data_IF_489432890913
#
_entry.id   IF_489432890913
#
_cell.length_a   1.000
_cell.length_b   1.000
_cell.length_c   1.000
_cell.angle_alpha   90.00
_cell.angle_beta   90.00
_cell.angle_gamma   90.00
#
_symmetry.space_group_name_H-M   'P 1'
#
loop_
_entity.id
_entity.type
_entity.pdbx_description
1 polymer ?
#
# COMPACT_ATOMS: atom_id res chain seq x y z
N UNK A 1 -16.95 3.26 -11.12
CA UNK A 1 -15.96 4.14 -12.15
C UNK A 1 -15.76 3.28 -13.14
N UNK A 2 -15.34 3.64 -14.61
CA UNK A 2 -14.88 2.77 -16.07
C UNK A 2 -13.74 2.40 -15.11
N UNK A 3 -13.06 1.45 -15.62
CA UNK A 3 -11.64 0.86 -15.58
C UNK A 3 -11.42 0.35 -17.04
N UNK A 4 -10.31 1.11 -17.52
CA UNK A 4 -9.43 0.44 -19.11
C UNK A 4 -8.22 -0.09 -18.25
N UNK A 5 -7.35 -0.97 -18.98
CA UNK A 5 -6.19 -2.06 -19.14
C UNK A 5 -5.85 -2.51 -19.91
N UNK A 6 -4.70 -3.02 -20.30
CA UNK A 6 -3.55 -3.19 -21.20
C UNK A 6 -2.76 -4.20 -20.34
N UNK A 7 -2.64 -5.09 -20.59
CA UNK A 7 -2.11 -6.78 -20.67
C UNK A 7 -0.63 -6.76 -21.41
N UNK A 8 0.62 -7.04 -21.03
CA UNK A 8 1.55 -7.59 -22.35
C UNK A 8 2.05 -8.81 -21.36
N UNK A 9 2.64 -10.07 -21.58
CA UNK A 9 3.86 -10.81 -21.32
C UNK A 9 4.67 -11.44 -22.50
N UNK A 10 5.66 -11.86 -22.08
CA UNK A 10 6.82 -11.98 -22.88
C UNK A 10 7.87 -13.13 -22.32
N UNK A 11 8.07 -13.81 -23.09
CA UNK A 11 8.82 -14.88 -22.57
C UNK A 11 10.33 -14.60 -22.23
N UNK A 12 10.96 -13.75 -22.55
CA UNK A 12 12.56 -13.18 -22.51
C UNK A 12 13.24 -13.46 -23.86
N UNK A 13 14.33 -13.81 -23.77
CA UNK A 13 15.83 -14.04 -24.15
C UNK A 13 15.95 -15.93 -23.86
N UNK A 14 15.85 -15.60 -22.52
CA UNK A 14 16.82 -17.03 -21.83
C UNK A 14 15.81 -17.88 -21.76
N UNK A 15 15.00 -17.92 -21.55
CA UNK A 15 13.74 -19.21 -21.36
C UNK A 15 13.04 -20.05 -22.03
N UNK A 16 12.86 -21.25 -22.41
CA UNK A 16 12.22 -22.21 -23.31
C UNK A 16 10.53 -21.55 -23.07
N UNK A 17 10.23 -21.42 -22.15
CA UNK A 17 8.64 -21.39 -21.74
C UNK A 17 8.45 -20.06 -20.72
N UNK A 18 7.42 -19.68 -20.90
CA UNK A 18 6.53 -18.35 -20.11
C UNK A 18 5.80 -19.18 -18.65
N UNK A 19 6.36 -19.34 -17.28
CA UNK A 19 6.21 -19.38 -15.94
C UNK A 19 4.98 -18.62 -15.30
N UNK A 20 4.96 -17.49 -15.97
CA UNK A 20 4.22 -16.00 -15.63
C UNK A 20 2.48 -16.38 -15.80
N UNK A 21 1.69 -15.87 -15.28
CA UNK A 21 0.39 -15.94 -15.64
C UNK A 21 -0.28 -14.69 -15.19
N UNK A 22 -1.02 -13.59 -15.97
CA UNK A 22 -1.66 -13.13 -16.35
C UNK A 22 -3.17 -12.90 -15.92
N UNK A 23 -3.92 -12.35 -15.14
CA UNK A 23 -5.69 -12.45 -14.91
C UNK A 23 -5.83 -10.42 -15.53
N UNK A 24 -6.66 -10.53 -16.50
CA UNK A 24 -6.91 -8.99 -16.76
C UNK A 24 -8.10 -9.04 -17.13
N UNK A 25 -9.47 -8.54 -15.89
CA UNK A 25 -10.60 -8.92 -16.18
C UNK A 25 -11.34 -7.70 -15.54
N UNK A 26 -11.11 -6.27 -15.96
CA UNK A 26 -11.38 -5.05 -16.17
C UNK A 26 -13.22 -5.39 -15.96
N UNK A 27 -13.92 -6.23 -16.45
CA UNK A 27 -15.37 -6.31 -16.28
C UNK A 27 -15.52 -6.97 -14.87
N UNK A 28 -14.37 -7.47 -14.15
CA UNK A 28 -14.37 -8.05 -12.42
C UNK A 28 -13.77 -6.62 -12.12
N UNK A 29 -12.82 -5.85 -12.36
CA UNK A 29 -12.12 -5.10 -11.65
C UNK A 29 -10.73 -5.43 -11.13
N UNK A 30 -10.56 -7.21 -11.86
CA UNK A 30 -9.46 -7.75 -11.41
C UNK A 30 -8.39 -7.83 -12.16
N UNK A 31 -7.40 -8.00 -11.46
CA UNK A 31 -5.74 -7.69 -11.98
C UNK A 31 -4.93 -8.70 -11.37
N UNK A 32 -4.41 -9.45 -11.61
CA UNK A 32 -3.52 -10.80 -10.80
C UNK A 32 -2.24 -10.69 -11.98
N UNK A 33 -1.12 -10.70 -11.15
CA UNK A 33 0.13 -11.31 -12.13
C UNK A 33 0.70 -12.36 -10.94
N UNK A 34 1.02 -13.90 -11.62
CA UNK A 34 1.56 -14.60 -10.75
C UNK A 34 2.91 -15.32 -11.07
N UNK A 35 4.35 -15.06 -10.53
CA UNK A 35 5.58 -15.11 -11.53
C UNK A 35 5.68 -17.09 -10.96
N UNK A 36 5.68 -17.88 -11.53
CA UNK A 36 5.84 -19.77 -11.44
C UNK A 36 7.37 -19.84 -11.33
N UNK A 37 7.69 -20.51 -10.48
CA UNK A 37 8.92 -21.09 -10.06
C UNK A 37 8.54 -22.76 -9.85
N UNK A 38 9.48 -23.34 -9.90
CA UNK A 38 9.80 -25.19 -9.36
C UNK A 38 10.03 -25.92 -11.17
N UNK A 39 10.29 -24.73 -12.16
CA UNK A 39 10.98 -25.31 -13.53
C UNK A 39 10.04 -25.94 -14.36
N UNK A 40 10.13 -25.32 -15.68
CA UNK A 40 9.15 -25.98 -16.76
C UNK A 40 7.62 -25.61 -16.25
N UNK A 41 6.93 -27.10 -16.60
CA UNK A 41 5.59 -26.92 -16.30
C UNK A 41 4.96 -27.17 -14.71
N UNK A 42 6.19 -27.15 -13.47
CA UNK A 42 5.47 -27.06 -12.41
C UNK A 42 5.06 -25.44 -12.39
N UNK A 43 5.81 -24.69 -12.41
CA UNK A 43 6.11 -22.95 -12.38
C UNK A 43 4.88 -22.73 -13.04
N UNK A 44 4.75 -22.85 -14.42
CA UNK A 44 3.24 -22.73 -15.29
C UNK A 44 2.18 -23.20 -14.33
N UNK A 45 1.85 -24.02 -13.91
CA UNK A 45 0.89 -25.08 -13.27
C UNK A 45 0.50 -24.69 -11.85
N UNK A 46 1.78 -23.67 -11.52
CA UNK A 46 1.21 -23.09 -9.74
C UNK A 46 1.01 -21.83 -10.14
N UNK A 47 1.46 -21.07 -11.26
CA UNK A 47 0.86 -19.79 -11.16
C UNK A 47 -0.55 -19.62 -11.92
N UNK A 48 -0.96 -20.25 -13.03
CA UNK A 48 -2.00 -20.69 -13.20
C UNK A 48 -3.11 -20.86 -12.11
N UNK A 49 -3.08 -22.06 -11.52
CA UNK A 49 -3.27 -22.39 -10.45
C UNK A 49 -4.27 -21.24 -9.31
N UNK A 50 -3.14 -20.32 -8.85
CA UNK A 50 -3.43 -19.19 -8.06
C UNK A 50 -4.47 -18.67 -8.86
N UNK A 51 -3.82 -18.10 -9.59
CA UNK A 51 -5.44 -17.34 -10.13
C UNK A 51 -6.54 -18.10 -10.88
N UNK A 52 -6.86 -18.80 -11.25
CA UNK A 52 -7.98 -19.43 -11.18
C UNK A 52 -8.80 -19.77 -10.42
N UNK A 53 -8.18 -20.02 -8.93
CA UNK A 53 -8.74 -20.40 -7.53
C UNK A 53 -9.81 -19.11 -7.19
N UNK A 54 -8.85 -17.92 -7.52
CA UNK A 54 -8.90 -16.40 -7.16
C UNK A 54 -10.04 -15.68 -8.20
N UNK A 55 -10.26 -15.83 -9.37
CA UNK A 55 -10.89 -15.60 -10.35
C UNK A 55 -12.35 -16.28 -10.00
N UNK A 56 -12.42 -17.33 -9.37
CA UNK A 56 -13.58 -18.28 -9.82
C UNK A 56 -14.22 -17.76 -8.39
N UNK A 57 -13.32 -17.45 -6.79
CA UNK A 57 -14.04 -17.07 -6.11
C UNK A 57 -14.42 -15.73 -6.14
N UNK A 58 -13.53 -14.85 -6.48
CA UNK A 58 -14.12 -13.43 -6.40
C UNK A 58 -15.91 -13.53 -7.69
N UNK A 59 -15.59 -14.54 -8.78
CA UNK A 59 -16.95 -14.55 -9.70
C UNK A 59 -17.98 -14.48 -8.81
N UNK A 60 -18.19 -15.83 -8.10
CA UNK A 60 -18.90 -16.37 -7.17
C UNK A 60 -19.40 -15.39 -6.15
N UNK A 61 -18.65 -14.77 -5.30
CA UNK A 61 -18.65 -14.16 -4.05
C UNK A 61 -18.63 -12.14 -4.79
N UNK A 62 -19.02 -12.31 -5.89
CA UNK A 62 -18.49 -10.18 -6.68
C UNK A 62 -19.71 -9.24 -5.62
N UNK A 63 -20.94 -9.95 -5.88
CA UNK A 63 -21.77 -8.82 -5.11
C UNK A 63 -21.96 -8.77 -3.80
N UNK A 64 -21.16 -10.03 -2.49
CA UNK A 64 -20.89 -10.44 -1.45
C UNK A 64 -20.08 -9.16 -1.12
N UNK A 65 -18.85 -8.97 -1.91
CA UNK A 65 -17.25 -8.39 -2.01
C UNK A 65 -17.71 -6.82 -1.66
N UNK A 66 -18.88 -6.42 -2.83
CA UNK A 66 -19.37 -5.11 -3.10
C UNK A 66 -19.98 -4.17 -1.94
N UNK A 67 -20.38 -5.53 -0.80
CA UNK A 67 -21.48 -4.97 0.40
C UNK A 67 -20.74 -4.75 1.77
N UNK A 68 -19.33 -5.63 1.63
CA UNK A 68 -18.53 -5.88 2.70
C UNK A 68 -17.31 -4.67 3.30
N UNK A 69 -17.46 -4.24 4.46
CA UNK A 69 -16.38 -2.98 4.37
C UNK A 69 -14.88 -3.77 3.96
N UNK A 70 -13.96 -2.48 4.11
CA UNK A 70 -12.58 -2.93 3.91
C UNK A 70 -11.67 -3.69 4.47
N UNK A 71 -12.09 -4.01 5.62
CA UNK A 71 -11.41 -4.89 6.65
C UNK A 71 -11.79 -6.21 6.38
N UNK A 72 -12.99 -6.69 6.57
CA UNK A 72 -13.71 -7.76 5.83
C UNK A 72 -13.46 -7.82 4.61
N UNK A 73 -13.20 -7.28 3.53
CA UNK A 73 -12.86 -7.45 2.35
C UNK A 73 -11.40 -7.81 2.02
N UNK A 74 -10.61 -7.49 3.05
CA UNK A 74 -9.13 -8.21 3.17
C UNK A 74 -9.07 -9.15 3.96
N UNK A 75 -9.75 -10.11 4.67
CA UNK A 75 -9.91 -11.11 5.63
C UNK A 75 -10.43 -12.01 4.56
N UNK A 76 -11.26 -11.34 3.83
CA UNK A 76 -11.40 -12.43 2.63
C UNK A 76 -10.94 -12.60 1.58
N UNK A 77 -9.75 -12.03 1.13
CA UNK A 77 -8.75 -12.12 0.06
C UNK A 77 -7.76 -13.13 0.81
N UNK A 78 -7.39 -12.69 1.48
CA UNK A 78 -6.18 -13.57 2.40
C UNK A 78 -7.21 -14.83 2.94
N UNK A 79 -8.33 -15.09 2.94
CA UNK A 79 -8.37 -16.65 3.27
C UNK A 79 -8.28 -17.34 1.53
N UNK A 80 -9.30 -16.72 0.86
CA UNK A 80 -8.81 -17.30 -0.59
C UNK A 80 -7.89 -17.26 -0.92
N UNK A 81 -6.83 -16.68 -1.40
CA UNK A 81 -5.38 -16.80 -1.18
C UNK A 81 -4.75 -17.97 -0.77
N UNK A 82 -5.01 -18.31 0.86
CA UNK A 82 -4.71 -19.32 1.68
C UNK A 82 -5.21 -20.78 0.72
N UNK A 83 -6.31 -20.30 0.65
CA UNK A 83 -6.92 -21.80 -0.06
C UNK A 83 -6.07 -22.05 -1.17
N UNK A 84 -6.13 -20.93 -2.35
CA UNK A 84 -4.72 -21.32 -3.48
C UNK A 84 -3.52 -22.32 -2.86
N UNK A 85 -2.85 -21.50 -2.30
CA UNK A 85 -1.27 -21.51 -1.57
C UNK A 85 -1.68 -23.12 -1.12
N UNK A 86 -2.98 -23.69 -0.06
CA UNK A 86 -3.31 -25.03 0.13
C UNK A 86 -2.62 -25.91 -1.30
N UNK A 87 -4.09 -25.23 -2.13
CA UNK A 87 -4.27 -26.43 -3.40
C UNK A 87 -2.81 -26.32 -3.94
N UNK A 88 -2.19 -25.56 -4.16
CA UNK A 88 -0.52 -25.38 -5.12
C UNK A 88 0.31 -26.53 -3.87
N UNK A 89 0.40 -26.35 -2.82
CA UNK A 89 1.08 -27.17 -2.01
C UNK A 89 0.85 -28.81 -2.02
N UNK A 90 -0.67 -29.22 -1.99
CA UNK A 90 -0.95 -30.37 -1.73
C UNK A 90 -0.52 -30.65 -3.64
N UNK A 91 -0.71 -30.12 -4.50
CA UNK A 91 -0.32 -30.68 -5.59
C UNK A 91 1.53 -30.60 -5.85
N UNK A 92 2.33 -30.23 -5.37
CA UNK A 92 3.24 -30.07 -4.85
C UNK A 92 4.16 -31.31 -4.11
N UNK A 93 3.42 -31.69 -3.22
CA UNK A 93 3.72 -32.91 -2.51
C UNK A 93 2.90 -34.25 -3.59
N UNK A 94 1.93 -34.22 -4.38
CA UNK A 94 1.28 -35.38 -4.57
C UNK A 94 2.05 -35.98 -5.86
N UNK A 95 2.10 -34.62 -7.40
CA UNK A 95 2.43 -35.08 -7.98
C UNK A 95 4.09 -35.09 -8.44
N UNK A 96 4.49 -36.04 -8.55
CA UNK A 96 6.21 -36.27 -8.41
C UNK A 96 6.82 -35.03 -9.60
N UNK A 97 6.19 -34.86 -10.55
CA UNK A 97 6.48 -34.00 -11.49
C UNK A 97 6.10 -32.40 -10.93
N UNK A 98 5.97 -32.54 -9.84
CA UNK A 98 5.59 -30.77 -9.54
C UNK A 98 6.49 -30.57 -8.00
N UNK A 99 6.91 -31.61 -7.75
CA UNK A 99 7.80 -31.03 -6.55
C UNK A 99 8.74 -29.78 -6.59
N UNK A 100 8.37 -28.76 -4.81
CA UNK A 100 9.08 -27.73 -4.87
C UNK A 100 8.37 -27.05 -6.01
N UNK A 101 7.05 -26.47 -7.00
CA UNK A 101 6.21 -26.07 -7.39
C UNK A 101 5.90 -24.35 -6.36
N UNK A 102 5.86 -23.24 -7.08
CA UNK A 102 5.43 -22.29 -6.44
C UNK A 102 5.16 -21.55 -6.96
N UNK A 103 4.64 -19.96 -6.47
CA UNK A 103 4.54 -18.89 -7.11
C UNK A 103 4.28 -17.55 -6.56
N UNK A 104 4.62 -16.53 -7.12
CA UNK A 104 4.01 -15.23 -6.05
C UNK A 104 2.94 -15.04 -6.51
N UNK A 105 2.37 -14.03 -6.00
CA UNK A 105 1.34 -13.82 -6.36
C UNK A 105 0.66 -11.97 -5.99
N UNK A 106 0.45 -11.31 -6.82
CA UNK A 106 0.72 -9.74 -6.76
C UNK A 106 -0.95 -9.63 -7.24
N UNK A 107 -1.93 -8.54 -6.50
CA UNK A 107 -3.36 -8.98 -7.06
C UNK A 107 -3.82 -7.44 -6.91
N UNK A 108 -4.48 -6.82 -7.89
CA UNK A 108 -5.62 -5.46 -7.71
C UNK A 108 -6.79 -5.84 -7.64
N UNK A 109 -7.63 -5.52 -6.62
CA UNK A 109 -9.16 -5.79 -6.56
C UNK A 109 -9.60 -4.65 -6.63
N UNK A 110 -10.07 -4.08 -7.85
CA UNK A 110 -11.24 -2.34 -7.71
C UNK A 110 -12.64 -3.05 -7.68
N UNK A 111 -13.11 -2.40 -6.49
CA UNK A 111 -14.71 -2.35 -6.20
C UNK A 111 -15.27 -0.84 -5.78
N UNK A 112 -15.97 -0.60 -6.41
CA UNK A 112 -17.23 0.31 -6.04
C UNK A 112 -15.69 1.77 -6.24
N UNK A 113 -15.44 2.49 -5.43
CA UNK A 113 -14.42 3.14 -4.90
C UNK A 113 -13.16 2.74 -4.05
N UNK A 114 -13.09 1.91 -3.73
CA UNK A 114 -12.18 0.65 -3.83
C UNK A 114 -10.75 0.28 -3.99
N UNK A 115 -10.00 0.06 -4.21
CA UNK A 115 -8.88 -0.83 -4.15
C UNK A 115 -8.15 -1.99 -3.31
N UNK A 116 -8.32 -2.84 -3.49
CA UNK A 116 -8.13 -3.35 -2.86
C UNK A 116 -6.49 -4.49 -3.15
N UNK A 117 -5.62 -4.39 -2.62
CA UNK A 117 -3.99 -5.05 -3.01
C UNK A 117 -3.52 -6.27 -2.03
N UNK A 118 -3.87 -7.92 -2.64
CA UNK A 118 -2.95 -8.17 -2.01
C UNK A 118 -1.68 -8.75 -2.89
N UNK A 119 -0.96 -9.05 -1.90
CA UNK A 119 0.91 -9.26 -2.21
C UNK A 119 1.45 -10.75 -1.74
N UNK A 120 2.11 -11.46 -1.97
CA UNK A 120 3.03 -12.53 -1.90
C UNK A 120 4.05 -12.79 -2.94
N UNK A 121 5.36 -12.41 -2.82
CA UNK A 121 6.52 -12.44 -3.68
C UNK A 121 7.46 -11.65 -3.99
N UNK A 122 8.20 -11.26 -4.95
CA UNK A 122 8.54 -9.91 -5.47
C UNK A 122 8.33 -9.53 -6.91
N UNK A 123 6.86 -10.11 -7.41
CA UNK A 123 6.37 -9.24 -8.43
C UNK A 123 5.55 -7.85 -7.57
N UNK A 124 5.84 -6.67 -8.80
CA UNK A 124 5.15 -5.18 -7.81
C UNK A 124 3.65 -5.09 -8.35
N UNK A 125 3.42 -4.30 -7.49
CA UNK A 125 2.53 -3.33 -7.55
C UNK A 125 2.99 -1.56 -7.36
N UNK A 126 2.74 -0.70 -8.41
CA UNK A 126 2.91 0.57 -8.02
C UNK A 126 1.49 1.48 -8.72
N UNK A 127 1.32 2.33 -8.27
CA UNK A 127 -0.01 3.69 -7.61
C UNK A 127 0.59 4.65 -8.80
N UNK A 128 0.45 5.01 -9.73
CA UNK A 128 0.89 6.83 -10.55
C UNK A 128 -0.72 7.61 -10.21
N UNK A 129 -0.13 8.47 -8.99
CA UNK A 129 -1.05 9.42 -8.88
C UNK A 129 -0.29 10.88 -9.07
N UNK A 130 -1.13 11.46 -9.36
CA UNK A 130 -0.53 13.14 -8.81
C UNK A 130 0.82 13.29 -9.58
N UNK A 131 1.11 12.64 -10.94
CA UNK A 131 2.43 12.36 -11.64
C UNK A 131 3.64 11.97 -10.42
N UNK A 132 3.15 11.41 -9.66
CA UNK A 132 4.14 10.35 -8.79
C UNK A 132 3.87 9.10 -9.00
N UNK A 133 4.63 8.32 -9.33
CA UNK A 133 4.18 6.77 -8.85
C UNK A 133 5.28 6.50 -7.53
N UNK A 134 4.44 5.51 -7.20
CA UNK A 134 4.70 5.12 -5.76
C UNK A 134 4.25 3.28 -5.40
N UNK A 135 5.65 2.82 -5.34
CA UNK A 135 5.56 1.20 -4.78
C UNK A 135 4.42 0.89 -3.90
N UNK A 136 3.70 -0.08 -3.85
CA UNK A 136 2.46 -0.48 -2.90
C UNK A 136 2.52 -1.64 -2.26
N UNK A 137 3.53 -2.28 -3.12
CA UNK A 137 4.04 -3.71 -2.54
C UNK A 137 5.60 -3.96 -1.80
N UNK A 138 5.67 -4.71 -0.78
CA UNK A 138 7.01 -5.05 -0.51
C UNK A 138 7.59 -6.74 -0.84
N UNK A 139 8.86 -6.40 -1.54
CA UNK A 139 9.40 -7.25 -1.74
C UNK A 139 10.00 -8.56 -0.86
N UNK A 140 9.12 -9.60 -0.58
CA UNK A 140 9.38 -10.89 0.31
C UNK A 140 10.84 -11.45 -0.36
N UNK A 141 11.83 -10.73 -0.05
CA UNK A 141 13.13 -11.51 -0.71
C UNK A 141 13.92 -11.30 0.48
N UNK A 142 14.90 -12.50 0.58
CA UNK A 142 16.01 -12.42 1.98
C UNK A 142 16.99 -10.59 1.61
N UNK A 143 16.98 -10.64 0.45
CA UNK A 143 17.62 -9.17 0.33
C UNK A 143 16.83 -7.84 1.35
N UNK A 144 15.43 -7.98 0.65
CA UNK A 144 14.50 -7.04 0.83
C UNK A 144 14.44 -6.95 2.68
N UNK A 145 14.22 -8.53 3.38
CA UNK A 145 14.22 -8.22 4.72
C UNK A 145 15.41 -8.22 5.71
N UNK A 146 16.59 -8.06 4.85
CA UNK A 146 17.67 -7.86 5.86
C UNK A 146 18.38 -6.05 5.34
N UNK A 147 17.80 -5.80 4.19
CA UNK A 147 17.48 -4.44 4.39
C UNK A 147 16.76 -3.51 5.70
N UNK A 148 15.76 -4.22 5.42
CA UNK A 148 14.69 -4.12 6.60
C UNK A 148 14.98 -3.93 8.21
N UNK A 149 16.04 -5.14 8.44
CA UNK A 149 16.25 -5.51 9.40
C UNK A 149 17.67 -4.78 9.98
N UNK A 150 18.29 -4.08 9.28
CA UNK A 150 19.50 -3.12 9.32
C UNK A 150 20.84 -3.49 9.12
N UNK A 151 20.36 -4.96 8.35
CA UNK A 151 21.51 -5.95 8.65
C UNK A 151 22.95 -5.10 7.36
N UNK A 152 22.50 -4.93 6.59
CA UNK A 152 23.70 -4.36 5.56
C UNK A 152 23.20 -3.25 4.07
N UNK A 153 23.97 -2.28 4.63
CA UNK A 153 24.25 -1.28 3.73
C UNK A 153 25.03 -2.42 2.12
N UNK A 154 24.10 -3.11 1.38
CA UNK A 154 25.03 -3.68 0.18
C UNK A 154 25.67 -2.52 -0.89
N UNK A 155 27.31 -2.62 -1.11
CA UNK A 155 27.43 -1.79 -2.09
C UNK A 155 26.68 -1.67 -3.62
N UNK A 156 26.44 -3.11 -3.97
CA UNK A 156 25.43 -3.54 -5.06
C UNK A 156 24.73 -4.73 -4.44
N UNK A 157 23.22 -4.08 -4.42
CA UNK A 157 22.04 -5.01 -3.76
C UNK A 157 21.47 -5.51 -4.92
N UNK A 158 21.83 -5.11 -6.50
CA UNK A 158 21.31 -5.76 -7.36
C UNK A 158 21.91 -7.34 -8.30
N UNK A 159 23.61 -6.84 -7.76
CA UNK A 159 24.01 -8.24 -7.69
C UNK A 159 24.54 -9.31 -6.85
N UNK A 160 23.27 -9.16 -5.70
CA UNK A 160 23.81 -9.75 -4.53
C UNK A 160 23.17 -11.45 -4.40
N UNK A 161 23.63 -12.19 -4.62
CA UNK A 161 23.18 -13.45 -4.49
C UNK A 161 21.66 -13.74 -3.73
N UNK A 162 21.45 -12.94 -2.80
CA UNK A 162 20.24 -13.38 -2.24
C UNK A 162 18.89 -12.28 -2.77
N UNK A 163 19.12 -11.12 -4.17
CA UNK A 163 18.29 -11.08 -4.53
C UNK A 163 16.92 -11.35 -4.79
N UNK A 164 17.16 -12.40 -5.48
CA UNK A 164 15.99 -13.33 -5.42
C UNK A 164 15.63 -14.43 -5.07
N UNK A 165 16.22 -14.41 -3.83
CA UNK A 165 15.89 -15.60 -3.04
C UNK A 165 15.10 -15.15 -1.60
N UNK A 166 13.12 -16.23 -2.63
CA UNK A 166 12.47 -15.50 -1.96
C UNK A 166 12.10 -16.65 -0.56
N UNK A 167 11.25 -15.12 0.25
CA UNK A 167 11.49 -16.25 1.64
C UNK A 167 9.42 -16.03 2.10
N UNK A 168 8.93 -15.67 0.78
CA UNK A 168 7.42 -15.69 1.03
C UNK A 168 6.89 -16.21 -0.58
N UNK A 169 6.29 -17.16 -0.98
CA UNK A 169 5.52 -17.52 -2.18
C UNK A 169 4.62 -18.59 -1.69
N UNK A 170 3.42 -18.64 -3.05
CA UNK A 170 2.29 -19.95 -2.44
C UNK A 170 3.14 -20.96 -2.83
N UNK A 171 2.42 -22.22 -2.23
CA UNK A 171 2.37 -23.52 -2.69
C UNK A 171 3.98 -24.27 -1.60
N UNK A 172 4.92 -23.45 -1.31
CA UNK A 172 6.26 -24.06 -0.34
C UNK A 172 5.37 -24.74 0.77
N UNK A 173 4.18 -23.97 1.49
CA UNK A 173 3.69 -24.00 3.15
C UNK A 173 2.41 -24.15 2.60
N UNK A 174 1.63 -24.70 3.81
CA UNK A 174 0.19 -25.00 3.26
C UNK A 174 -0.35 -23.97 3.53
N UNK A 175 0.08 -22.62 4.24
CA UNK A 175 -0.36 -21.21 4.57
C UNK A 175 0.67 -20.29 4.58
N UNK A 176 0.31 -19.07 4.25
CA UNK A 176 0.94 -18.21 3.40
C UNK A 176 0.64 -16.96 4.17
N UNK A 177 1.39 -15.89 4.50
CA UNK A 177 1.22 -14.52 4.81
C UNK A 177 1.19 -13.80 4.22
N UNK A 178 -0.26 -13.13 3.51
CA UNK A 178 -0.26 -11.86 2.54
C UNK A 178 -0.16 -10.87 2.85
N UNK A 179 0.18 -9.76 2.86
CA UNK A 179 0.23 -8.54 2.52
C UNK A 179 -0.80 -7.70 1.97
N UNK A 180 -1.87 -7.16 2.75
CA UNK A 180 -3.08 -6.58 2.00
C UNK A 180 -3.08 -5.31 2.03
N UNK A 181 -3.36 -4.68 1.32
CA UNK A 181 -3.93 -3.40 1.61
C UNK A 181 -4.93 -2.40 0.58
N UNK A 182 -5.85 -1.45 1.45
CA UNK A 182 -7.30 -1.55 1.34
C UNK A 182 -6.87 0.25 0.52
N UNK A 183 -7.05 0.80 -0.61
CA UNK A 183 -7.27 2.30 -0.63
C UNK A 183 -8.14 2.76 -1.52
N UNK A 184 -9.04 4.36 -1.23
CA UNK A 184 -9.67 4.99 -2.24
C UNK A 184 -8.94 5.10 -3.69
N UNK A 185 -9.84 4.99 -4.61
CA UNK A 185 -9.97 5.06 -6.48
C UNK A 185 -10.23 6.73 -6.31
N UNK A 186 -9.10 7.42 -6.81
CA UNK A 186 -9.45 8.32 -7.48
C UNK A 186 -9.29 8.45 -9.18
N UNK A 187 -9.88 9.68 -9.01
CA UNK A 187 -10.09 10.20 -10.78
C UNK A 187 -9.05 9.84 -10.95
N UNK A 188 -8.22 9.18 -12.68
CA UNK A 188 -7.23 9.00 -13.51
C UNK A 188 -5.80 8.27 -12.63
N UNK A 189 -6.25 8.04 -10.97
CA UNK A 189 -5.07 6.95 -10.59
C UNK A 189 -5.24 5.66 -11.98
N UNK A 190 -3.57 5.51 -12.11
CA UNK A 190 -2.81 4.65 -12.78
C UNK A 190 -2.25 3.51 -12.27
N UNK A 191 -2.13 1.96 -12.29
CA UNK A 191 -1.58 1.33 -11.57
C UNK A 191 -0.79 0.32 -12.64
N UNK A 192 0.08 -0.31 -11.75
CA UNK A 192 1.09 -0.51 -12.96
C UNK A 192 1.36 -2.28 -12.04
N UNK A 193 0.94 -3.29 -12.10
CA UNK A 193 1.33 -4.57 -11.74
C UNK A 193 2.72 -5.02 -13.05
N UNK A 194 3.35 -5.70 -12.17
CA UNK A 194 4.40 -6.09 -12.99
C UNK A 194 5.41 -7.68 -12.34
N UNK A 195 5.72 -8.33 -13.25
CA UNK A 195 6.68 -9.91 -12.61
C UNK A 195 8.21 -9.16 -12.30
N UNK A 196 9.04 -9.96 -11.38
CA UNK A 196 10.13 -9.36 -11.90
C UNK A 196 11.30 -8.83 -12.58
N UNK A 197 10.74 -9.51 -13.32
CA UNK A 197 11.61 -9.66 -14.92
C UNK A 197 11.36 -8.15 -15.52
N UNK A 198 10.79 -7.56 -15.03
CA UNK A 198 10.09 -6.26 -15.47
C UNK A 198 11.00 -5.44 -14.34
N UNK A 199 10.66 -5.67 -13.15
CA UNK A 199 11.17 -4.31 -12.19
C UNK A 199 12.23 -4.41 -11.85
N UNK A 200 13.01 -6.20 -11.90
CA UNK A 200 14.86 -5.85 -12.18
C UNK A 200 15.45 -5.39 -13.23
N UNK A 201 14.91 -5.45 -14.33
CA UNK A 201 15.51 -4.82 -15.60
C UNK A 201 16.04 -3.67 -15.65
N UNK A 202 15.12 -2.56 -14.63
CA UNK A 202 15.58 -0.77 -14.57
C UNK A 202 16.18 -0.84 -13.55
N UNK A 203 17.00 0.15 -13.31
CA UNK A 203 17.95 0.76 -12.37
C UNK A 203 17.03 1.01 -11.55
N UNK A 204 16.26 2.05 -11.69
CA UNK A 204 15.28 2.98 -10.86
C UNK A 204 13.78 3.08 -11.45
N UNK A 205 13.00 3.39 -10.49
CA UNK A 205 11.30 3.54 -10.91
C UNK A 205 11.34 4.98 -11.65
N UNK A 206 12.07 5.60 -12.23
CA UNK A 206 11.63 6.89 -12.75
C UNK A 206 11.63 6.38 -14.61
N UNK A 207 11.89 5.59 -15.09
CA UNK A 207 12.28 5.31 -16.57
C UNK A 207 10.86 5.02 -16.36
N UNK A 208 10.01 3.70 -15.59
CA UNK A 208 9.07 3.42 -15.55
C UNK A 208 7.63 4.56 -15.17
N UNK A 209 7.67 5.78 -14.50
CA UNK A 209 7.08 6.22 -14.29
C UNK A 209 6.75 7.88 -15.60
N UNK A 210 8.67 7.97 -15.74
CA UNK A 210 8.06 8.73 -17.09
C UNK A 210 7.69 8.10 -18.27
N UNK A 211 7.70 6.86 -19.06
CA UNK A 211 6.92 5.70 -19.18
C UNK A 211 5.17 5.77 -19.00
N UNK A 212 5.20 5.79 -17.96
CA UNK A 212 3.56 5.68 -17.81
C UNK A 212 3.05 6.66 -18.13
N UNK A 213 4.06 8.07 -17.32
CA UNK A 213 3.66 9.26 -17.64
C UNK A 213 3.23 9.81 -19.12
N UNK A 214 4.03 9.27 -19.95
CA UNK A 214 3.95 9.34 -21.06
C UNK A 214 2.47 8.90 -21.99
N UNK A 215 2.26 7.76 -21.72
CA UNK A 215 1.27 6.96 -22.23
C UNK A 215 0.31 6.33 -21.76
N UNK A 216 0.02 6.62 -20.69
CA UNK A 216 -1.02 5.74 -19.79
C UNK A 216 -0.64 4.23 -19.77
N UNK A 217 -2.33 3.69 -20.24
CA UNK A 217 -1.93 2.10 -20.51
C UNK A 217 -1.38 1.50 -21.12
N UNK A 218 -1.02 2.27 -22.44
CA UNK A 218 -0.45 1.92 -24.13
C UNK A 218 1.44 1.90 -23.53
N UNK A 219 1.62 2.12 -22.70
CA UNK A 219 3.03 2.08 -22.02
C UNK A 219 3.36 0.71 -21.78
N UNK A 220 2.46 -0.27 -21.51
CA UNK A 220 2.63 -1.80 -21.47
C UNK A 220 3.35 -2.54 -22.03
N UNK A 221 2.99 -2.75 -22.95
CA UNK A 221 3.94 -3.20 -24.22
C UNK A 221 5.36 -2.58 -24.35
N UNK A 222 5.56 -1.33 -24.60
CA UNK A 222 6.39 -1.04 -24.60
C UNK A 222 7.83 -1.30 -23.19
N UNK A 223 6.88 -0.76 -22.26
CA UNK A 223 7.76 -1.58 -20.96
C UNK A 223 8.36 -2.63 -21.10
N UNK A 224 7.27 -3.91 -21.01
CA UNK A 224 7.57 -5.16 -21.32
C UNK A 224 8.90 -5.30 -22.70
N UNK A 225 8.65 -4.97 -23.86
CA UNK A 225 9.73 -4.75 -24.95
C UNK A 225 11.02 -4.22 -24.60
N UNK A 226 11.12 -2.80 -23.52
CA UNK A 226 12.30 -2.00 -23.31
C UNK A 226 13.06 -2.93 -22.21
N UNK A 227 12.53 -3.37 -21.43
CA UNK A 227 12.63 -4.16 -19.82
C UNK A 227 13.61 -5.75 -21.04
N UNK A 228 12.85 -6.32 -21.73
CA UNK A 228 13.77 -7.31 -22.53
C UNK A 228 14.59 -6.66 -23.35
N UNK A 229 14.91 -5.95 -23.72
CA UNK A 229 16.36 -5.12 -24.64
C UNK A 229 17.36 -5.15 -23.65
N UNK A 230 17.22 -4.54 -22.02
CA UNK A 230 17.90 -4.14 -21.11
C UNK A 230 18.31 -5.20 -20.17
N UNK A 231 17.19 -6.31 -20.01
CA UNK A 231 17.60 -7.39 -19.39
C UNK A 231 16.68 -8.35 -19.96
N UNK A 232 16.30 -9.27 -20.51
CA UNK A 232 15.52 -10.47 -21.20
C UNK A 232 15.82 -12.07 -20.62
N UNK A 233 16.59 -12.29 -19.06
CA UNK A 233 16.83 -13.38 -18.48
C UNK A 233 15.70 -13.72 -18.12
N UNK A 234 14.73 -13.38 -17.55
CA UNK A 234 13.55 -13.88 -17.32
C UNK A 234 12.19 -13.79 -18.09
N UNK A 235 11.22 -14.34 -17.80
CA UNK A 235 9.85 -14.16 -18.46
C UNK A 235 9.46 -12.61 -17.81
N UNK A 236 8.59 -11.91 -18.65
CA UNK A 236 8.26 -10.39 -18.64
C UNK A 236 6.63 -10.32 -18.49
N UNK A 237 6.45 -9.83 -17.29
CA UNK A 237 4.69 -10.01 -17.47
C UNK A 237 4.45 -8.61 -16.86
N UNK A 238 3.38 -7.84 -17.26
CA UNK A 238 2.95 -6.80 -16.89
C UNK A 238 1.70 -6.26 -17.40
N UNK A 239 1.01 -5.60 -15.98
CA UNK A 239 -0.61 -5.21 -16.54
C UNK A 239 -1.01 -3.72 -16.02
N UNK A 240 -1.32 -2.76 -16.96
CA UNK A 240 -1.62 -1.29 -16.90
C UNK A 240 -3.12 -1.39 -16.41
N UNK A 241 -3.62 -0.33 -15.36
CA UNK A 241 -5.29 -0.52 -15.06
C UNK A 241 -5.02 1.14 -14.40
N UNK A 242 -6.38 1.64 -15.53
CA UNK A 242 -6.39 3.09 -15.62
C UNK A 242 -7.88 3.50 -14.98
N UNK A 243 -8.02 4.03 -13.79
CA UNK A 243 -9.31 4.79 -13.44
C UNK A 243 -9.91 5.66 -13.93
N UNK A 244 -10.61 5.13 -14.79
CA UNK A 244 -11.73 6.36 -15.55
C UNK A 244 -12.65 7.14 -15.08
N UNK A 245 -12.79 8.15 -14.61
CA UNK A 245 -13.95 8.60 -13.79
C UNK A 245 -14.78 10.18 -15.00
N UNK A 246 -16.12 9.88 -14.67
CA UNK A 246 -16.78 11.21 -15.08
C UNK A 246 -16.91 12.48 -13.52
N UNK A 247 -16.56 13.38 -14.32
CA UNK A 247 -16.61 14.78 -13.33
C UNK A 247 -17.10 14.76 -12.01
N UNK A 248 -18.15 14.13 -11.37
CA UNK A 248 -18.64 14.16 -9.90
C UNK A 248 -18.52 13.72 -9.22
N UNK A 249 -16.72 13.38 -9.36
CA UNK A 249 -15.89 12.71 -8.47
C UNK A 249 -14.94 13.91 -7.87
N UNK A 250 -14.64 15.09 -7.94
CA UNK A 250 -13.92 15.85 -7.71
C UNK A 250 -13.32 15.88 -6.50
N UNK A 251 -14.84 16.55 -6.12
CA UNK A 251 -15.11 17.23 -4.90
C UNK A 251 -14.18 15.39 -3.29
N UNK A 252 -14.79 14.74 -3.88
CA UNK A 252 -13.94 13.40 -3.15
C UNK A 252 -12.23 12.95 -3.05
N UNK A 253 -11.98 13.58 -4.51
CA UNK A 253 -10.83 13.10 -4.97
C UNK A 253 -9.77 14.40 -4.18
N UNK A 254 -10.73 15.76 -4.23
CA UNK A 254 -10.07 16.93 -3.41
C UNK A 254 -9.59 16.25 -1.95
N UNK A 255 -10.57 16.07 -1.34
CA UNK A 255 -10.48 15.51 0.14
C UNK A 255 -9.20 14.74 0.45
N UNK A 256 -9.62 13.75 -0.34
CA UNK A 256 -8.65 12.99 -0.18
C UNK A 256 -7.23 12.87 -0.62
N UNK A 257 -6.58 14.23 -1.61
CA UNK A 257 -5.76 14.36 -1.68
C UNK A 257 -5.04 15.73 -0.56
N UNK A 258 -6.33 16.10 0.08
CA UNK A 258 -6.09 17.09 1.00
C UNK A 258 -5.52 15.72 2.62
N UNK A 259 -6.24 14.91 2.95
CA UNK A 259 -6.01 13.85 3.96
C UNK A 259 -4.61 14.09 3.58
N UNK A 260 -4.29 13.05 2.42
CA UNK A 260 -2.69 13.08 2.66
C UNK A 260 -1.85 14.02 2.67
N UNK A 261 -2.19 15.33 1.89
CA UNK A 261 -1.11 16.41 2.12
C UNK A 261 -1.13 16.58 3.73
N UNK A 262 -1.82 17.14 4.50
CA UNK A 262 -1.98 17.18 5.83
C UNK A 262 -1.10 16.21 6.98
N UNK A 263 -1.63 14.51 6.43
CA UNK A 263 -0.90 14.06 7.02
C UNK A 263 0.50 13.58 7.04
N UNK A 264 0.85 13.86 5.77
CA UNK A 264 2.52 13.98 5.16
C UNK A 264 3.21 15.19 5.81
N UNK A 265 2.63 16.50 6.07
CA UNK A 265 3.18 17.88 7.03
C UNK A 265 3.19 17.41 8.45
N UNK A 266 2.35 16.41 9.30
CA UNK A 266 2.64 16.09 10.41
C UNK A 266 3.93 15.41 10.69
N UNK A 267 4.75 16.46 11.31
CA UNK A 267 6.10 15.58 11.49
C UNK A 267 6.18 14.12 12.01
N UNK A 268 5.43 13.54 12.71
CA UNK A 268 5.10 11.99 12.89
C UNK A 268 5.35 11.22 11.53
N UNK A 269 4.68 11.63 10.86
CA UNK A 269 3.69 11.04 9.47
C UNK A 269 4.68 11.79 8.23
N UNK A 270 5.95 12.17 8.56
CA UNK A 270 6.43 13.15 7.41
C UNK A 270 7.26 12.19 6.60
N UNK A 271 7.90 11.34 7.10
CA UNK A 271 8.49 10.22 6.56
C UNK A 271 7.82 8.92 5.95
N UNK A 272 6.91 8.71 6.17
CA UNK A 272 6.08 7.50 5.52
C UNK A 272 6.39 7.13 4.19
N UNK A 273 6.16 6.02 3.26
CA UNK A 273 5.78 5.97 2.19
C UNK A 273 4.49 5.51 1.98
N UNK A 274 4.17 5.98 0.57
CA UNK A 274 2.91 6.33 0.05
C UNK A 274 1.91 5.18 0.88
N UNK A 275 2.28 4.05 0.38
CA UNK A 275 1.29 2.45 1.32
C UNK A 275 1.38 2.73 2.90
N UNK A 276 2.21 3.25 3.65
CA UNK A 276 2.20 3.66 5.29
C UNK A 276 1.23 4.46 5.51
N UNK A 277 1.74 5.79 4.57
CA UNK A 277 0.52 6.88 4.42
C UNK A 277 -0.95 6.32 4.65
N UNK A 278 -1.54 5.63 3.29
CA UNK A 278 -2.72 5.28 3.34
C UNK A 278 -3.10 4.13 4.30
N UNK A 279 -2.18 3.39 5.02
CA UNK A 279 -2.70 2.33 6.05
C UNK A 279 -3.28 3.40 7.58
N UNK A 280 -2.20 4.77 7.07
CA UNK A 280 -2.86 5.41 8.55
C UNK A 280 -4.01 6.29 8.26
N UNK A 281 -4.47 6.70 7.27
CA UNK A 281 -5.65 7.03 6.79
C UNK A 281 -6.70 6.03 6.41
N UNK A 282 -6.64 4.71 6.19
CA UNK A 282 -7.96 4.16 6.74
C UNK A 282 -8.37 4.10 8.44
N UNK A 283 -7.69 3.97 9.21
CA UNK A 283 -8.06 4.64 10.52
C UNK A 283 -8.22 5.74 10.90
N UNK A 284 -8.26 6.67 9.86
CA UNK A 284 -8.64 7.95 10.30
C UNK A 284 -10.34 8.62 10.04
N UNK A 285 -10.81 8.80 10.91
CA UNK A 285 -12.31 9.32 10.48
C UNK A 285 -12.45 10.67 10.59
N UNK A 286 -12.82 12.00 9.37
CA UNK A 286 -13.15 13.30 9.52
C UNK A 286 -14.10 13.58 10.63
N UNK A 287 -13.70 14.47 11.58
CA UNK A 287 -15.18 15.46 11.98
C UNK A 287 -15.91 16.44 12.08
N UNK A 288 -16.44 17.14 11.98
CA UNK A 288 -17.36 18.49 11.46
C UNK A 288 -17.40 18.92 12.92
N UNK A 289 -16.90 20.56 13.00
CA UNK A 289 -17.22 20.83 14.42
C UNK A 289 -17.52 22.81 13.96
N UNK A 290 -19.02 22.85 14.68
CA UNK A 290 -19.05 24.59 14.72
C UNK A 290 -18.32 25.37 15.24
N UNK A 291 -18.66 26.90 14.75
CA UNK A 291 -18.22 27.40 15.17
C UNK A 291 -18.44 27.74 16.86
N UNK A 292 -17.54 27.36 18.15
CA UNK A 292 -18.10 27.40 19.76
C UNK A 292 -18.60 25.91 19.93
N UNK A 293 -18.01 25.16 19.27
CA UNK A 293 -17.89 23.68 19.81
C UNK A 293 -16.29 23.70 20.28
N UNK A 294 -16.90 22.87 21.98
CA UNK A 294 -15.34 22.46 22.53
C UNK A 294 -15.17 21.04 22.22
N UNK A 295 -13.34 20.98 21.46
CA UNK A 295 -12.81 19.63 20.94
C UNK A 295 -12.44 18.74 21.74
N UNK A 296 -11.68 19.66 22.68
CA UNK A 296 -10.81 19.27 23.63
C UNK A 296 -10.96 19.90 25.07
N UNK A 297 -11.66 19.24 26.05
CA UNK A 297 -11.58 20.26 27.50
C UNK A 297 -10.06 19.55 28.81
N UNK A 298 -9.55 20.91 28.77
CA UNK A 298 -8.76 20.70 29.59
C UNK A 298 -8.79 19.76 30.98
N UNK A 299 -7.57 18.67 31.33
CA UNK A 299 -8.11 17.89 32.40
C UNK A 299 -8.56 16.59 32.23
N UNK A 300 -9.52 16.56 30.83
CA UNK A 300 -9.83 15.48 30.87
C UNK A 300 -8.64 14.51 30.07
N UNK A 301 -9.40 13.00 30.55
CA UNK A 301 -8.93 12.20 29.23
C UNK A 301 -8.69 12.40 27.77
N UNK A 302 -7.67 11.85 26.90
CA UNK A 302 -7.65 12.21 25.78
C UNK A 302 -7.13 11.18 25.06
N UNK A 303 -7.75 10.61 24.02
CA UNK A 303 -8.04 9.04 23.39
C UNK A 303 -7.62 9.83 21.47
N UNK A 304 -7.94 10.91 21.47
CA UNK A 304 -7.77 11.12 20.04
C UNK A 304 -6.31 12.45 19.88
N UNK A 305 -5.97 12.04 18.98
CA UNK A 305 -4.69 13.30 17.73
C UNK A 305 -5.48 13.55 16.47
N UNK A 306 -5.81 14.95 16.93
CA UNK A 306 -6.33 15.59 15.54
C UNK A 306 -5.47 16.45 14.52
N UNK A 307 -5.95 16.50 13.23
CA UNK A 307 -4.92 16.80 12.14
C UNK A 307 -6.18 18.08 11.85
N UNK A 308 -5.98 19.02 11.66
CA UNK A 308 -6.58 20.57 11.30
C UNK A 308 -6.61 20.42 9.40
N UNK A 309 -8.01 20.54 9.23
CA UNK A 309 -7.94 20.02 7.81
C UNK A 309 -8.86 21.78 7.01
N UNK A 310 -9.38 22.27 7.74
CA UNK A 310 -10.19 23.35 7.85
C UNK A 310 -10.45 23.93 8.61
N UNK A 311 -10.36 25.69 8.93
CA UNK A 311 -11.22 26.26 9.99
C UNK A 311 -10.09 26.92 11.03
N UNK A 312 -10.24 27.67 12.07
CA UNK A 312 -9.29 27.94 13.10
C UNK A 312 -9.86 27.63 14.51
N UNK A 313 -8.97 27.16 15.22
CA UNK A 313 -9.16 26.60 16.85
C UNK A 313 -8.14 27.38 17.90
N UNK A 314 -8.88 28.01 18.58
CA UNK A 314 -8.49 28.53 19.85
C UNK A 314 -8.16 27.59 20.67
N UNK A 315 -6.72 27.40 21.39
CA UNK A 315 -6.14 26.76 22.50
C UNK A 315 -6.08 27.62 23.73
N UNK A 316 -6.78 27.51 24.73
CA UNK A 316 -7.05 28.00 26.17
C UNK A 316 -6.46 27.05 27.46
N UNK A 317 -5.50 27.84 27.92
CA UNK A 317 -4.94 27.00 29.05
C UNK A 317 -5.27 27.74 30.86
N UNK A 318 -5.94 27.21 31.81
CA UNK A 318 -6.92 28.17 32.71
C UNK A 318 -7.41 29.39 31.79
N UNK A 319 -8.34 29.08 31.46
CA UNK A 319 -9.33 30.07 30.95
C UNK A 319 -8.53 31.31 30.07
N UNK A 320 -7.11 31.46 29.80
CA UNK A 320 -6.32 32.46 29.37
C UNK A 320 -6.17 31.33 27.90
N UNK A 321 -6.47 32.41 26.89
CA UNK A 321 -5.73 32.12 25.63
C UNK A 321 -4.32 31.68 25.58
N UNK A 322 -3.65 30.88 24.83
CA UNK A 322 -2.15 30.61 24.80
C UNK A 322 -1.93 30.98 23.12
N UNK A 323 -2.88 30.48 22.28
CA UNK A 323 -2.39 30.34 20.93
C UNK A 323 -4.08 30.03 20.03
N UNK A 324 -3.69 30.34 19.00
CA UNK A 324 -4.76 29.91 17.73
C UNK A 324 -3.99 29.18 16.47
N UNK A 325 -4.77 28.25 16.02
CA UNK A 325 -4.16 26.87 15.23
C UNK A 325 -5.33 26.74 13.86
N UNK A 326 -4.30 26.58 12.91
CA UNK A 326 -5.06 26.83 11.47
C UNK A 326 -4.73 25.36 10.78
N UNK A 327 -5.06 25.41 9.93
CA UNK A 327 -4.65 24.68 8.61
C UNK A 327 -3.44 23.88 8.88
N UNK A 328 -3.46 22.55 8.34
CA UNK A 328 -1.89 21.92 8.64
C UNK A 328 -1.43 21.25 10.37
N UNK A 329 -1.57 22.31 11.10
CA UNK A 329 -1.59 21.59 11.99
C UNK A 329 -2.29 20.85 12.98
N UNK A 330 -1.60 20.87 14.10
CA UNK A 330 -2.25 19.13 15.01
C UNK A 330 -2.48 19.64 16.57
N UNK A 331 -3.30 18.90 16.90
CA UNK A 331 -3.68 19.09 18.69
C UNK A 331 -4.04 17.55 19.14
N UNK A 332 -3.77 17.66 20.56
CA UNK A 332 -3.67 16.77 21.18
C UNK A 332 -3.07 15.49 21.08
N UNK A 333 -1.31 15.42 20.96
CA UNK A 333 -0.32 14.52 20.75
C UNK A 333 -0.09 14.37 21.94
N UNK A 334 0.08 15.21 23.01
CA UNK A 334 0.78 14.46 24.25
C UNK A 334 -0.48 13.64 25.04
N UNK A 335 -1.68 13.94 25.38
CA UNK A 335 -2.42 13.01 25.91
C UNK A 335 -2.04 10.83 24.99
N UNK A 336 -2.19 11.58 23.70
CA UNK A 336 -2.39 10.40 22.98
C UNK A 336 -1.53 9.67 22.90
N UNK A 337 0.12 10.14 22.94
CA UNK A 337 1.41 9.42 22.91
C UNK A 337 1.89 9.26 24.28
N UNK A 338 1.52 10.50 25.37
CA UNK A 338 2.00 9.76 27.15
C UNK A 338 1.09 9.52 27.78
N UNK A 339 -0.27 9.23 27.13
CA UNK A 339 -1.24 8.62 28.22
C UNK A 339 -1.70 9.56 29.46
N UNK A 340 -1.73 10.67 29.11
CA UNK A 340 -1.70 12.25 29.86
C UNK A 340 -3.06 12.61 29.78
N UNK A 341 -3.57 13.53 30.75
CA UNK A 341 -4.41 13.86 30.81
C UNK A 341 -4.24 15.41 29.47
N UNK A 342 -5.42 15.97 29.35
CA UNK A 342 -5.61 17.19 28.14
C UNK A 342 -4.68 18.55 28.84
N UNK A 343 -3.86 18.61 28.38
CA UNK A 343 -3.17 20.16 28.94
C UNK A 343 -4.00 21.16 28.49
N UNK A 344 -4.45 21.74 27.74
CA UNK A 344 -5.83 22.97 27.21
C UNK A 344 -6.51 22.54 26.86
N UNK A 345 -7.87 23.35 26.74
CA UNK A 345 -9.08 23.65 26.29
C UNK A 345 -8.89 24.08 24.58
N UNK A 346 -9.52 23.19 23.91
CA UNK A 346 -9.64 23.84 22.25
C UNK A 346 -10.90 23.59 22.22
N UNK A 347 -10.98 25.18 21.78
CA UNK A 347 -12.44 25.14 20.85
C UNK A 347 -12.52 25.58 19.44
N UNK A 348 -13.50 25.41 18.62
CA UNK A 348 -13.27 25.68 17.31
C UNK A 348 -13.93 27.55 17.33
N UNK A 349 -12.83 28.40 16.50
CA UNK A 349 -13.64 29.18 16.35
C UNK A 349 -14.27 29.76 15.44
N UNK A 350 -14.05 28.99 14.32
CA UNK A 350 -15.04 29.00 12.47
C UNK A 350 -15.69 27.60 12.72
N UNK A 351 -16.60 27.59 11.76
CA UNK A 351 -16.45 25.97 11.28
C UNK A 351 -15.62 25.44 11.01
N UNK A 352 -15.49 24.23 11.48
CA UNK A 352 -13.51 23.44 11.42
C UNK A 352 -14.35 22.07 11.26
N UNK A 353 -13.24 21.73 10.19
CA UNK A 353 -13.15 19.89 10.14
C UNK A 353 -12.04 19.76 10.44
N UNK A 354 -11.35 18.54 10.94
CA UNK A 354 -10.36 17.56 11.68
C UNK A 354 -10.67 15.99 11.30
N UNK A 355 -9.60 15.90 11.15
CA UNK A 355 -9.18 14.54 10.66
C UNK A 355 -8.53 13.54 12.27
N UNK A 356 -8.85 12.86 12.72
CA UNK A 356 -9.22 12.10 14.05
C UNK A 356 -8.31 11.17 13.83
N UNK A 357 -7.06 10.37 14.46
CA UNK A 357 -6.89 9.00 14.83
C UNK A 357 -7.06 8.87 16.22
N UNK A 358 -7.81 7.49 16.32
CA UNK A 358 -7.73 7.23 18.23
C UNK A 358 -6.76 6.56 18.58
N UNK A 359 -6.73 6.63 19.90
CA UNK A 359 -5.42 6.32 20.14
C UNK A 359 -5.23 4.01 20.12
N UNK A 360 -6.27 4.02 20.47
CA UNK A 360 -6.43 2.34 20.47
C UNK A 360 -6.31 2.25 18.71
N UNK A 361 -6.61 2.91 17.60
CA UNK A 361 -6.85 2.47 16.33
C UNK A 361 -4.76 2.61 15.70
N UNK A 362 -4.58 3.53 16.42
CA UNK A 362 -2.79 3.94 16.37
C UNK A 362 -2.05 2.61 16.75
N UNK A 363 -2.78 2.04 17.70
CA UNK A 363 -2.14 1.02 18.52
C UNK A 363 -1.87 -0.14 17.83
N UNK A 364 -3.09 -0.63 17.50
CA UNK A 364 -3.50 -1.72 16.28
C UNK A 364 -2.67 -1.83 15.12
N UNK A 365 -2.63 -0.49 14.33
CA UNK A 365 -2.15 -0.18 13.34
C UNK A 365 -0.72 -0.45 13.98
N UNK A 366 0.06 0.11 14.79
CA UNK A 366 1.51 -0.02 14.80
C UNK A 366 2.21 -1.66 14.82
N UNK A 367 0.84 -2.43 15.90
CA UNK A 367 1.03 -3.73 16.49
C UNK A 367 1.35 -4.67 15.05
N UNK A 368 0.23 -4.16 13.94
CA UNK A 368 0.14 -5.02 12.95
C UNK A 368 1.11 -4.57 11.76
N UNK A 369 1.74 -3.70 11.96
CA UNK A 369 2.93 -3.30 11.49
C UNK A 369 4.05 -2.41 12.22
N UNK A 370 5.22 -3.56 12.12
CA UNK A 370 6.08 -3.47 12.55
C UNK A 370 7.20 -2.21 12.36
N UNK A 371 7.07 -2.44 11.15
CA UNK A 371 8.29 -1.80 10.21
C UNK A 371 7.51 0.15 10.04
N UNK A 372 5.86 0.48 10.32
CA UNK A 372 4.93 1.92 10.17
C UNK A 372 5.64 2.07 11.65
N UNK A 373 5.94 1.19 12.64
CA UNK A 373 5.83 1.44 14.45
C UNK A 373 6.90 1.88 14.39
N UNK A 374 8.02 1.41 14.16
CA UNK A 374 10.06 1.98 13.81
C UNK A 374 9.92 2.86 13.80
N UNK A 375 9.34 3.43 12.42
CA UNK A 375 9.45 4.88 11.41
C UNK A 375 8.94 5.28 12.52
N UNK A 376 7.88 5.35 12.62
CA UNK A 376 7.27 6.23 13.77
C UNK A 376 8.07 7.04 14.87
N UNK A 377 8.36 5.57 15.75
CA UNK A 377 9.11 5.86 16.86
C UNK A 377 10.06 6.95 16.46
N UNK A 378 10.81 6.36 15.17
CA UNK A 378 11.92 7.61 15.02
C UNK A 378 11.80 8.86 14.67
N UNK A 379 10.52 9.27 14.20
CA UNK A 379 10.27 10.53 13.93
C UNK A 379 10.09 11.34 15.28
N UNK A 380 9.41 10.52 15.77
CA UNK A 380 9.13 11.19 17.77
C UNK A 380 10.20 11.26 18.18
N UNK A 381 11.44 10.56 17.84
CA UNK A 381 12.85 10.66 18.25
C UNK A 381 13.53 11.85 17.88
N UNK A 382 13.47 11.97 16.49
CA UNK A 382 13.97 13.12 16.25
C UNK A 382 13.24 14.98 16.50
N UNK A 383 12.04 14.58 16.84
CA UNK A 383 11.21 16.06 16.87
C UNK A 383 11.63 15.87 18.05
N UNK A 384 11.44 14.91 19.04
CA UNK A 384 12.14 15.23 20.62
C UNK A 384 13.48 15.44 20.41
N UNK A 385 14.28 15.18 20.03
CA UNK A 385 15.80 16.00 20.05
C UNK A 385 15.88 17.38 19.25
N UNK A 386 14.70 17.73 18.41
CA UNK A 386 15.09 19.12 17.73
C UNK A 386 14.32 19.93 18.81
N UNK A 387 13.49 19.82 19.68
CA UNK A 387 13.17 20.06 20.62
C UNK A 387 14.19 20.21 22.03
N UNK A 388 14.80 19.53 22.07
CA UNK A 388 15.46 19.58 23.51
C UNK A 388 16.90 20.85 22.75
N UNK A 389 17.53 20.82 21.35
CA UNK A 389 18.64 21.54 21.09
C UNK A 389 18.50 23.07 20.74
N UNK A 390 16.93 23.17 20.23
CA UNK A 390 16.31 24.53 20.45
C UNK A 390 16.03 24.99 22.23
N UNK A 391 15.68 24.23 23.13
CA UNK A 391 15.51 24.97 24.48
C UNK A 391 16.86 24.60 25.13
N UNK A 392 17.43 24.28 24.51
CA UNK A 392 19.19 23.84 25.29
C UNK A 392 20.22 25.06 24.74
N UNK A 393 19.46 26.10 23.36
CA UNK A 393 20.42 26.84 22.67
C UNK A 393 21.25 26.56 22.07
N UNK A 394 21.64 25.55 21.42
CA UNK A 394 22.80 24.91 20.46
C UNK A 394 22.30 25.31 18.89
#
# INVERSE_FOLDING_TARGET
MKIASNAYSDVGRSRENNEDFLVNRPDLGLFIICDGMGGHAAGETASRKAAEVLINAIEEDLDLISIKNPAETKIYLNEKINIACKEIFRLANTVQNYSGMGTTLTMLLCQGRKAYVAHVGDSRLYLFRSGKLSLLTSDHTLLALMKQKGGVQLLDPKNSPYAHVLTRCLGKEELVLVDTLSLDLLPNDSFLLCSDGLSSAFNNDLDIETKIAELGTEAVEKLVLHAKELDGGDNISAITVEVISEDKQKVFADEIKLQFQILKQIYLFKDLSTQEAMQVLEVVAVQDFKAGDVIITEGEKGDFFYMILEGELEISRNGKEIATLGYGNHIGEISFLANESRTATVRSRTNSRLMGIRSTDFRDLINRDKNLGNKLLWNLAQEIGSKLSKSNGV
#
